data_IF_666079312875
#
_entry.id   IF_666079312875
#
_cell.length_a   1.000
_cell.length_b   1.000
_cell.length_c   1.000
_cell.angle_alpha   90.00
_cell.angle_beta   90.00
_cell.angle_gamma   90.00
#
_symmetry.space_group_name_H-M   'P 1'
#
loop_
_entity.id
_entity.type
_entity.pdbx_description
1 polymer ?
#
# COMPACT_ATOMS: atom_id res chain seq x y z
N UNK A 1 -22.37 21.05 -19.52
CA UNK A 1 -21.46 21.13 -18.30
C UNK A 1 -21.07 19.20 -18.75
N UNK A 2 -19.87 19.43 -18.58
CA UNK A 2 -18.68 18.34 -18.79
C UNK A 2 -19.27 17.32 -17.30
N UNK A 3 -19.21 15.86 -17.66
CA UNK A 3 -19.05 15.15 -16.36
C UNK A 3 -18.36 14.93 -15.82
N UNK A 4 -18.00 14.45 -14.85
CA UNK A 4 -16.86 15.19 -13.95
C UNK A 4 -16.66 13.30 -13.28
N UNK A 5 -15.40 12.71 -14.01
CA UNK A 5 -15.53 11.70 -14.40
C UNK A 5 -14.15 11.61 -12.54
N UNK A 6 -14.69 11.63 -11.65
CA UNK A 6 -14.11 11.83 -9.80
C UNK A 6 -13.95 9.96 -9.59
N UNK A 7 -14.37 9.37 -10.30
CA UNK A 7 -14.90 7.99 -9.65
C UNK A 7 -14.22 6.60 -10.47
N UNK A 8 -13.46 6.91 -10.73
CA UNK A 8 -12.29 5.74 -11.07
C UNK A 8 -11.49 5.61 -10.07
N UNK A 9 -12.48 4.69 -9.39
CA UNK A 9 -12.45 3.39 -8.09
C UNK A 9 -11.19 2.10 -8.72
N UNK A 10 -10.17 2.77 -8.79
CA UNK A 10 -9.55 1.36 -9.09
C UNK A 10 -9.42 0.74 -7.97
N UNK A 11 -10.42 -0.59 -8.18
CA UNK A 11 -10.49 -1.59 -6.71
C UNK A 11 -9.61 -2.55 -7.47
N UNK A 12 -8.14 -2.34 -6.61
CA UNK A 12 -7.47 -3.23 -6.51
C UNK A 12 -7.84 -4.32 -6.03
N UNK A 13 -8.68 -5.19 -6.57
CA UNK A 13 -8.95 -6.56 -6.43
C UNK A 13 -7.91 -7.73 -6.59
N UNK A 14 -6.91 -7.84 -5.47
CA UNK A 14 -6.19 -9.27 -5.15
C UNK A 14 -6.64 -9.48 -3.74
N UNK A 15 -7.11 -10.99 -3.95
CA UNK A 15 -7.17 -11.63 -2.64
C UNK A 15 -6.30 -12.40 -2.09
N UNK A 16 -5.50 -11.41 -1.40
CA UNK A 16 -3.87 -11.98 -0.81
C UNK A 16 -3.44 -11.20 0.29
N UNK A 17 -4.17 -10.94 1.06
CA UNK A 17 -3.54 -10.55 2.55
C UNK A 17 -2.88 -9.23 2.64
N UNK A 18 -2.91 -7.85 1.62
CA UNK A 18 -1.52 -7.36 1.38
C UNK A 18 -2.11 -5.87 2.60
N UNK A 19 -2.83 -6.40 3.73
CA UNK A 19 -2.46 -5.64 4.92
C UNK A 19 -1.35 -6.54 5.55
N UNK A 20 -0.20 -5.37 5.43
CA UNK A 20 0.63 -5.52 6.62
C UNK A 20 0.64 -4.97 8.11
N UNK A 21 0.98 -5.84 8.99
CA UNK A 21 0.94 -5.46 10.39
C UNK A 21 2.31 -5.63 10.94
N UNK A 22 2.48 -4.08 11.08
CA UNK A 22 3.67 -3.85 11.66
C UNK A 22 3.99 -4.18 12.77
N UNK A 23 4.96 -4.90 12.89
CA UNK A 23 5.85 -5.24 14.89
C UNK A 23 5.55 -3.67 15.53
N UNK A 24 5.87 -2.73 15.07
CA UNK A 24 5.81 -1.57 15.76
C UNK A 24 4.35 -1.45 16.57
N UNK A 25 4.00 -0.93 17.58
CA UNK A 25 2.80 -0.98 18.68
C UNK A 25 2.33 0.65 17.92
N UNK A 26 3.17 1.49 17.06
CA UNK A 26 2.68 3.25 16.88
C UNK A 26 2.29 3.23 15.34
N UNK A 27 2.04 1.74 14.86
CA UNK A 27 1.49 2.11 13.54
C UNK A 27 0.44 1.25 13.28
N UNK A 28 -0.57 1.51 12.50
CA UNK A 28 -1.39 0.80 12.40
C UNK A 28 -1.24 -0.17 11.05
N UNK A 29 -2.07 -1.27 10.76
CA UNK A 29 -2.04 -2.15 10.20
C UNK A 29 -2.61 -1.25 8.26
N UNK A 30 -1.53 -1.28 7.69
CA UNK A 30 -1.49 -0.77 6.31
C UNK A 30 -1.76 -1.57 4.90
N UNK A 31 -1.74 -0.95 3.58
CA UNK A 31 -1.32 -1.81 2.64
C UNK A 31 -0.50 -1.37 2.17
N UNK A 32 0.08 -2.66 1.65
CA UNK A 32 1.64 -2.88 1.02
C UNK A 32 0.91 -2.76 -0.48
N UNK A 33 1.46 -1.78 -1.39
CA UNK A 33 1.51 -1.99 -2.33
C UNK A 33 2.36 -2.74 -3.57
N UNK A 34 1.73 -3.55 -3.97
CA UNK A 34 2.35 -4.58 -5.17
C UNK A 34 4.17 -4.42 -5.16
N UNK A 35 3.94 -3.48 -5.88
CA UNK A 35 5.60 -3.12 -6.25
C UNK A 35 6.48 -3.42 -4.99
N UNK A 36 6.11 -3.03 -3.84
CA UNK A 36 7.15 -2.70 -2.55
C UNK A 36 6.69 -3.74 -1.88
N UNK A 37 5.67 -5.22 -1.89
CA UNK A 37 5.53 -6.69 -1.11
C UNK A 37 6.38 -7.36 -0.75
N UNK A 38 7.77 -7.38 -1.64
CA UNK A 38 9.07 -8.40 -1.67
C UNK A 38 9.37 -7.71 -0.33
N UNK A 39 9.16 -6.37 0.11
CA UNK A 39 10.04 -5.91 1.41
C UNK A 39 9.20 -6.16 2.42
N UNK A 40 7.86 -6.72 2.23
CA UNK A 40 6.86 -6.73 3.58
C UNK A 40 7.53 -7.04 5.23
N UNK A 41 8.56 -7.81 5.21
CA UNK A 41 9.29 -7.88 6.34
C UNK A 41 10.23 -7.04 7.10
N UNK A 42 10.48 -5.86 6.36
CA UNK A 42 11.31 -4.43 6.61
C UNK A 42 10.65 -3.69 7.40
N UNK A 43 10.92 -2.79 7.71
CA UNK A 43 10.65 -1.53 8.23
C UNK A 43 9.78 -1.10 7.32
N UNK A 44 8.66 -0.46 8.15
CA UNK A 44 7.59 0.90 7.13
C UNK A 44 8.41 1.63 6.69
N UNK A 45 9.58 2.13 7.35
CA UNK A 45 10.15 3.42 6.43
C UNK A 45 10.99 2.74 5.75
N UNK A 46 11.74 1.86 5.52
CA UNK A 46 11.92 1.26 4.48
C UNK A 46 11.49 1.07 3.34
N UNK A 47 9.99 -0.09 3.49
CA UNK A 47 9.12 -0.16 2.40
C UNK A 47 8.52 1.22 1.80
N UNK A 48 8.85 1.97 2.60
CA UNK A 48 8.14 3.63 2.39
C UNK A 48 9.43 4.09 1.39
N UNK A 49 10.92 3.93 1.83
CA UNK A 49 11.77 4.23 1.01
C UNK A 49 12.34 3.59 -0.44
N UNK A 50 11.48 2.60 -0.46
CA UNK A 50 11.62 1.79 -1.65
C UNK A 50 10.66 2.34 -2.81
N UNK A 51 9.90 2.53 -2.29
CA UNK A 51 8.45 2.90 -3.10
C UNK A 51 8.30 4.44 -3.61
N UNK A 52 9.43 5.35 -2.81
CA UNK A 52 9.87 6.62 -3.55
C UNK A 52 10.46 6.50 -4.46
N UNK A 53 11.43 5.53 -4.94
CA UNK A 53 12.36 5.51 -5.78
C UNK A 53 11.90 4.33 -6.93
N UNK A 54 10.47 4.34 -7.14
CA UNK A 54 9.82 3.61 -8.31
C UNK A 54 8.79 4.81 -9.19
#
# INVERSE_FOLDING_TARGET
MCPDNTHAKKQYLTPGNDIHYPGQTNHDACFIPESVRQYADEPLYIIVAHWCLL
#
